data_IF_727746847769
#
_entry.id   IF_727746847769
#
_cell.length_a   1.000
_cell.length_b   1.000
_cell.length_c   1.000
_cell.angle_alpha   90.00
_cell.angle_beta   90.00
_cell.angle_gamma   90.00
#
_symmetry.space_group_name_H-M   'P 1'
#
loop_
_entity.id
_entity.type
_entity.pdbx_description
1 polymer ?
#
# COMPACT_ATOMS: atom_id res chain seq x y z
N UNK A 1 6.87 5.81 -17.74
CA UNK A 1 7.26 6.49 -16.07
C UNK A 1 6.77 5.64 -15.67
N UNK A 2 7.28 5.41 -14.35
CA UNK A 2 7.11 4.20 -13.41
C UNK A 2 6.26 5.61 -12.52
N UNK A 3 5.19 4.92 -11.65
CA UNK A 3 4.46 5.18 -11.02
C UNK A 3 4.32 5.03 -9.60
N UNK A 4 3.90 4.88 -8.10
CA UNK A 4 4.08 4.99 -7.11
C UNK A 4 2.36 4.89 -6.60
N UNK A 5 1.78 4.06 -5.63
CA UNK A 5 1.09 4.36 -5.12
C UNK A 5 1.20 4.10 -3.91
N UNK A 6 0.96 5.44 -2.80
CA UNK A 6 1.00 5.56 -1.31
C UNK A 6 -0.58 5.35 -0.86
N UNK A 7 -0.06 4.37 0.46
CA UNK A 7 -0.98 4.31 1.35
C UNK A 7 -0.70 5.03 2.68
N UNK A 8 -1.70 6.13 2.98
CA UNK A 8 -1.22 7.03 4.11
C UNK A 8 -2.00 6.57 5.25
N UNK A 9 -2.12 5.98 6.48
CA UNK A 9 -2.66 5.38 7.75
C UNK A 9 -2.72 6.68 8.29
N UNK A 10 -3.66 7.04 9.07
CA UNK A 10 -4.51 7.72 10.17
C UNK A 10 -3.66 6.60 11.56
N UNK A 11 -2.86 6.84 11.87
CA UNK A 11 -2.52 5.96 13.17
C UNK A 11 -1.84 6.81 14.36
N UNK A 12 -1.97 6.64 15.44
CA UNK A 12 -1.15 7.29 16.74
C UNK A 12 -0.11 6.06 17.09
N UNK A 13 0.99 6.68 16.95
CA UNK A 13 2.38 5.63 17.28
C UNK A 13 1.79 4.85 18.48
N UNK A 14 1.22 5.32 19.57
CA UNK A 14 0.89 4.64 20.77
C UNK A 14 0.08 3.45 20.48
N UNK A 15 -1.09 3.14 19.35
CA UNK A 15 -2.01 2.49 18.73
C UNK A 15 -1.06 0.98 18.33
N UNK A 16 -0.87 -0.24 19.48
CA UNK A 16 0.43 -0.92 19.22
C UNK A 16 -0.81 -1.94 18.39
N UNK A 17 -2.56 -1.96 18.89
CA UNK A 17 -3.70 -3.13 17.93
C UNK A 17 -3.31 -2.37 16.56
N UNK A 18 -3.69 -1.00 16.69
CA UNK A 18 -3.45 -0.51 15.35
C UNK A 18 -2.37 -1.43 14.12
N UNK A 19 -1.65 -0.62 14.81
CA UNK A 19 0.15 -1.07 14.02
C UNK A 19 0.19 -2.60 13.85
N UNK A 20 0.18 -3.38 14.39
CA UNK A 20 -0.53 -4.71 14.30
C UNK A 20 -1.17 -5.06 12.87
N UNK A 21 -1.79 -4.62 12.95
CA UNK A 21 -3.12 -4.51 12.14
C UNK A 21 -2.35 -4.47 10.74
N UNK A 22 -1.82 -2.71 10.85
CA UNK A 22 -1.02 -2.63 9.74
C UNK A 22 0.03 -3.71 8.61
N UNK A 23 0.63 -3.74 9.91
CA UNK A 23 1.46 -4.93 9.47
C UNK A 23 0.95 -6.19 9.05
N UNK A 24 -0.41 -6.77 9.32
CA UNK A 24 -0.65 -7.86 8.78
C UNK A 24 -1.02 -7.51 7.49
N UNK A 25 -1.66 -6.38 7.07
CA UNK A 25 -2.11 -5.80 6.18
C UNK A 25 -1.02 -5.89 5.09
N UNK A 26 -0.27 -5.45 5.53
CA UNK A 26 1.22 -4.75 4.82
C UNK A 26 2.01 -6.39 4.23
N UNK A 27 1.87 -7.65 4.94
CA UNK A 27 2.20 -8.98 4.45
C UNK A 27 0.96 -9.83 3.50
N UNK A 28 -0.27 -9.42 4.33
CA UNK A 28 -0.94 -9.76 3.10
C UNK A 28 -1.34 -9.04 1.84
N UNK A 29 -1.17 -7.87 1.89
CA UNK A 29 -0.85 -7.16 0.53
C UNK A 29 0.62 -7.49 -0.61
N UNK A 30 1.28 -7.90 0.21
CA UNK A 30 2.73 -7.99 -0.46
C UNK A 30 2.82 -9.83 -1.44
N UNK A 31 1.93 -10.68 -0.05
CA UNK A 31 0.99 -11.73 -1.07
C UNK A 31 0.61 -11.49 -2.45
N UNK A 32 -0.46 -11.03 -2.22
CA UNK A 32 -1.37 -10.32 -3.38
C UNK A 32 -0.73 -9.68 -4.37
N UNK A 33 0.01 -8.62 -3.98
CA UNK A 33 0.68 -8.20 -5.46
C UNK A 33 1.59 -9.12 -6.04
N UNK A 34 2.77 -9.87 -5.45
CA UNK A 34 3.53 -11.03 -5.76
C UNK A 34 2.87 -12.33 -6.65
N UNK A 35 1.71 -12.66 -5.94
CA UNK A 35 0.46 -13.62 -7.06
C UNK A 35 0.00 -12.71 -8.23
N UNK A 36 -0.10 -11.92 -8.21
CA UNK A 36 -0.41 -11.26 -9.25
C UNK A 36 0.46 -10.48 -10.56
N UNK A 37 1.74 -10.65 -10.42
CA UNK A 37 2.53 -9.93 -11.05
C UNK A 37 2.78 -8.48 -10.69
N UNK A 38 1.94 -7.86 -10.00
CA UNK A 38 1.24 -6.34 -10.14
C UNK A 38 2.61 -4.85 -9.96
N UNK A 39 2.90 -5.25 -8.67
CA UNK A 39 4.23 -4.72 -8.46
C UNK A 39 5.57 -4.83 -7.81
N UNK A 40 6.20 -4.42 -6.96
CA UNK A 40 7.54 -4.99 -6.76
C UNK A 40 7.56 -3.92 -4.80
N UNK A 41 6.91 -4.66 -4.45
CA UNK A 41 6.60 -4.45 -2.37
C UNK A 41 7.79 -4.95 -2.08
N UNK A 42 9.10 -5.14 -1.27
CA UNK A 42 9.48 -5.62 -0.89
C UNK A 42 9.51 -6.07 0.68
N UNK A 43 9.86 -7.23 1.23
CA UNK A 43 9.67 -7.62 2.75
C UNK A 43 10.42 -6.82 3.44
N UNK A 44 11.21 -5.90 3.31
CA UNK A 44 12.14 -4.76 4.47
C UNK A 44 10.90 -3.63 4.49
N UNK A 45 10.22 -3.37 2.97
CA UNK A 45 9.11 -2.11 3.67
C UNK A 45 7.97 -2.67 4.22
N UNK A 46 7.57 -3.66 4.26
CA UNK A 46 6.58 -4.30 4.82
C UNK A 46 6.67 -4.13 6.06
N UNK A 47 8.26 -4.96 7.15
CA UNK A 47 8.41 -4.65 8.48
C UNK A 47 8.53 -2.98 8.85
N UNK A 48 9.09 -2.18 8.15
CA UNK A 48 9.35 -0.84 8.46
C UNK A 48 7.61 0.20 8.71
N UNK A 49 7.03 -0.71 8.33
CA UNK A 49 5.27 -0.08 8.00
C UNK A 49 4.68 0.39 8.96
N UNK A 50 4.64 1.75 9.42
CA UNK A 50 4.52 2.30 10.87
C UNK A 50 3.17 3.16 10.27
N UNK A 51 2.84 4.11 9.34
CA UNK A 51 2.05 4.83 9.12
C UNK A 51 2.10 5.38 7.50
N UNK A 52 2.81 4.72 6.76
CA UNK A 52 2.89 4.77 5.33
C UNK A 52 3.41 3.87 4.37
N UNK A 53 2.92 3.54 3.61
CA UNK A 53 3.32 2.68 3.13
C UNK A 53 3.80 2.59 1.50
N UNK A 54 5.06 2.75 0.69
CA UNK A 54 4.77 3.24 -0.96
C UNK A 54 4.89 1.88 -1.67
N UNK A 55 4.30 1.78 -2.61
CA UNK A 55 4.15 0.80 -3.64
C UNK A 55 4.55 1.08 -4.90
N UNK A 56 5.63 0.70 -5.42
CA UNK A 56 6.36 1.18 -6.83
C UNK A 56 5.79 0.04 -7.86
N UNK A 57 5.00 0.83 -8.68
CA UNK A 57 4.95 0.46 -10.12
C UNK A 57 5.15 0.62 -11.20
N UNK A 58 5.46 -0.28 -12.15
CA UNK A 58 6.72 -0.16 -13.62
C UNK A 58 5.78 -0.08 -14.49
N UNK A 59 4.48 -0.05 -14.81
CA UNK A 59 3.58 0.21 -15.74
C UNK A 59 2.22 1.15 -14.90
N UNK A 60 2.06 1.89 -16.01
CA UNK A 60 0.84 3.01 -16.11
C UNK A 60 -0.31 2.11 -15.67
N UNK A 61 -0.03 1.01 -16.76
CA UNK A 61 -1.50 0.06 -16.91
C UNK A 61 -1.97 -0.42 -15.82
N UNK A 62 -0.57 -0.96 -14.61
CA UNK A 62 -0.90 -1.92 -14.01
C UNK A 62 -1.96 -1.01 -12.79
N UNK A 63 -1.76 0.48 -12.41
CA UNK A 63 -1.67 1.21 -11.73
C UNK A 63 -3.47 1.19 -11.34
N UNK A 64 -4.40 0.85 -11.98
CA UNK A 64 -5.72 1.14 -11.29
C UNK A 64 -6.35 -0.54 -10.77
N UNK A 65 -5.23 -1.89 -11.45
CA UNK A 65 -5.24 -3.00 -11.07
C UNK A 65 -4.40 -3.51 -9.75
N UNK A 66 -3.44 -2.71 -9.52
CA UNK A 66 -2.97 -2.53 -8.46
C UNK A 66 -3.88 -1.80 -7.28
N UNK A 67 -4.36 -0.48 -7.57
CA UNK A 67 -5.23 0.06 -6.74
C UNK A 67 -6.37 -0.70 -5.95
N UNK A 68 -6.87 -1.63 -7.34
CA UNK A 68 -7.70 -2.71 -6.64
C UNK A 68 -7.78 -3.46 -5.97
N UNK A 69 -6.67 -4.18 -5.68
CA UNK A 69 -6.23 -5.27 -4.90
C UNK A 69 -5.86 -4.49 -3.67
N UNK A 70 -5.10 -3.13 -3.42
CA UNK A 70 -4.89 -2.21 -2.38
C UNK A 70 -5.72 -2.16 -1.08
N UNK A 71 -7.42 -1.51 -2.04
CA UNK A 71 -8.82 -1.72 -1.78
C UNK A 71 -9.32 -2.84 -1.15
N UNK A 72 -9.48 -3.89 -1.99
CA UNK A 72 -9.67 -5.29 -1.54
C UNK A 72 -9.26 -5.72 -0.10
N UNK A 73 -7.88 -5.48 -0.19
CA UNK A 73 -7.28 -6.17 1.03
C UNK A 73 -7.17 -5.30 2.52
N UNK A 74 -7.38 -3.40 1.71
CA UNK A 74 -7.56 -2.86 2.89
C UNK A 74 -9.47 -3.00 3.43
N UNK A 75 -10.13 -3.49 3.05
CA UNK A 75 -11.67 -3.92 3.17
C UNK A 75 -11.42 -5.28 4.18
N UNK A 76 -10.68 -5.73 3.69
CA UNK A 76 -10.78 -7.45 4.36
C UNK A 76 -9.91 -7.11 5.84
N UNK A 77 -9.15 -6.16 5.98
CA UNK A 77 -8.62 -6.05 7.12
C UNK A 77 -9.50 -4.73 7.77
N UNK A 78 -10.57 -4.32 6.92
CA UNK A 78 -11.04 -3.32 8.00
C UNK A 78 -10.36 -2.20 7.97
N UNK A 79 -9.03 -1.70 7.06
CA UNK A 79 -8.86 -0.20 7.22
C UNK A 79 -9.00 0.36 6.28
N UNK A 80 -10.00 0.13 5.60
CA UNK A 80 -10.71 1.36 4.07
C UNK A 80 -10.83 3.00 5.07
N UNK A 81 -11.42 2.86 6.48
CA UNK A 81 -11.30 4.08 6.80
C UNK A 81 -10.41 4.54 7.67
N UNK A 82 -9.18 4.17 7.55
CA UNK A 82 -8.25 4.75 8.28
C UNK A 82 -7.25 4.92 7.06
N UNK A 83 -6.87 4.72 5.69
CA UNK A 83 -6.16 4.62 4.80
C UNK A 83 -6.99 5.40 3.83
N UNK A 84 -5.78 6.16 3.32
CA UNK A 84 -5.98 7.16 1.80
C UNK A 84 -4.57 6.95 1.27
N UNK A 85 -5.78 6.66 0.03
CA UNK A 85 -4.56 6.01 -1.60
C UNK A 85 -4.01 7.18 -2.28
N UNK A 86 -2.73 7.54 -2.63
CA UNK A 86 -2.70 8.58 -3.74
C UNK A 86 -1.76 8.02 -4.79
N UNK A 87 -1.66 8.17 -5.78
CA UNK A 87 -1.25 7.88 -6.79
C UNK A 87 -0.10 9.17 -7.29
N UNK A 88 1.12 8.65 -7.03
CA UNK A 88 2.40 9.95 -7.53
C UNK A 88 3.61 9.37 -8.24
N UNK A 89 4.15 10.61 -9.09
CA UNK A 89 5.31 9.80 -9.83
C UNK A 89 6.69 9.97 -8.78
N UNK A 90 7.56 9.49 -9.62
CA UNK A 90 8.88 9.10 -8.60
C UNK A 90 9.55 10.26 -7.72
N UNK A 91 9.08 11.60 -8.66
CA UNK A 91 9.34 12.49 -7.47
C UNK A 91 8.48 13.05 -6.66
N UNK A 92 7.50 12.42 -6.10
CA UNK A 92 6.34 12.36 -5.25
C UNK A 92 5.14 13.20 -5.74
N UNK A 93 5.49 13.76 -7.20
CA UNK A 93 3.96 14.71 -7.47
C UNK A 93 3.02 13.96 -8.21
N UNK A 94 1.59 14.44 -7.03
CA UNK A 94 0.26 13.82 -7.58
C UNK A 94 0.18 13.27 -9.18
N UNK A 95 -0.38 12.48 -9.33
CA UNK A 95 -0.93 12.32 -11.03
C UNK A 95 -2.12 11.64 -11.28
N UNK A 96 -3.14 12.05 -12.10
CA UNK A 96 -3.63 11.34 -12.24
C UNK A 96 -3.68 10.07 -13.02
#
# INVERSE_FOLDING_TARGET
MARRILIDFETTPEDADLNFRIWIFAEDLYRALRSNELASLTLDEVDRVSSQLIIPIRSKRRVHRTAAVIEQVLEQHFLTQIARLSVTDEAGQPVD
#
